data_IF_923524807011
#
_entry.id   IF_923524807011
#
_cell.length_a   1.000
_cell.length_b   1.000
_cell.length_c   1.000
_cell.angle_alpha   90.00
_cell.angle_beta   90.00
_cell.angle_gamma   90.00
#
_symmetry.space_group_name_H-M   'P 1'
#
loop_
_entity.id
_entity.type
_entity.pdbx_description
1 polymer ?
#
# COMPACT_ATOMS: atom_id res chain seq x y z
N UNK A 1 14.48 -11.06 3.66
CA UNK A 1 13.87 -10.16 4.75
C UNK A 1 13.70 -8.92 4.18
N UNK A 2 13.24 -8.01 4.52
CA UNK A 2 12.37 -6.85 3.81
C UNK A 2 12.89 -5.26 4.47
N UNK A 3 14.24 -4.34 3.86
CA UNK A 3 14.87 -3.50 4.96
C UNK A 3 15.19 -4.39 5.96
N UNK A 4 15.32 -4.02 6.96
CA UNK A 4 15.50 -4.84 8.69
C UNK A 4 15.10 -5.49 9.27
N UNK A 5 13.59 -5.74 9.05
CA UNK A 5 12.57 -6.89 9.21
C UNK A 5 11.98 -6.89 8.45
N UNK A 6 11.18 -8.16 8.73
CA UNK A 6 10.50 -9.59 7.80
C UNK A 6 9.42 -9.12 7.38
N UNK A 7 9.15 -8.96 6.80
CA UNK A 7 7.65 -8.44 5.87
C UNK A 7 7.60 -9.60 4.40
N UNK A 8 6.61 -10.07 3.79
CA UNK A 8 5.65 -10.66 2.55
C UNK A 8 5.18 -9.78 2.15
N UNK A 9 4.70 -9.64 0.62
CA UNK A 9 3.57 -9.08 -0.10
C UNK A 9 2.48 -9.71 0.09
N UNK A 10 2.42 -11.38 0.78
CA UNK A 10 1.18 -11.84 0.93
C UNK A 10 0.59 -11.46 2.49
N UNK A 11 1.42 -11.30 3.41
CA UNK A 11 0.95 -11.28 4.76
C UNK A 11 0.90 -9.56 4.75
N UNK A 12 1.53 -8.76 4.06
CA UNK A 12 0.70 -6.79 3.82
C UNK A 12 -0.52 -7.33 3.62
N UNK A 13 -0.69 -8.11 2.32
CA UNK A 13 -1.86 -8.01 1.65
C UNK A 13 -3.41 -8.60 2.95
N UNK A 14 -3.00 -9.66 3.51
CA UNK A 14 -4.07 -10.54 4.62
C UNK A 14 -3.76 -9.39 5.75
N UNK A 15 -2.67 -8.23 6.05
CA UNK A 15 -2.86 -7.82 7.32
C UNK A 15 -4.28 -6.63 6.71
N UNK A 16 -4.24 -6.45 5.62
CA UNK A 16 -4.92 -5.05 5.20
C UNK A 16 -6.55 -5.98 4.96
N UNK A 17 -7.13 -7.47 4.51
CA UNK A 17 -8.12 -7.36 4.31
C UNK A 17 -8.51 -8.06 5.81
N UNK A 18 -7.83 -8.02 6.88
CA UNK A 18 -8.06 -8.77 8.36
C UNK A 18 -7.99 -7.00 9.16
N UNK A 19 -7.85 -6.08 8.45
CA UNK A 19 -7.25 -5.28 9.60
C UNK A 19 -7.80 -4.61 10.76
N UNK A 20 -9.54 -4.31 10.13
CA UNK A 20 -10.27 -3.64 11.37
C UNK A 20 -10.42 -4.83 12.13
N UNK A 21 -10.88 -6.50 11.76
CA UNK A 21 -10.86 -7.82 12.95
C UNK A 21 -9.78 -7.68 14.14
N UNK A 22 -8.47 -7.04 13.62
CA UNK A 22 -7.65 -6.87 14.33
C UNK A 22 -6.95 -5.54 15.06
N UNK A 23 -7.91 -4.77 15.07
CA UNK A 23 -7.75 -3.54 15.55
C UNK A 23 -9.48 -3.98 16.61
N UNK A 24 -9.31 -3.17 18.40
CA UNK A 24 -10.14 -3.04 19.11
C UNK A 24 -12.03 -2.14 18.21
N UNK A 25 -13.07 -2.80 18.72
CA UNK A 25 -14.11 -2.38 17.56
C UNK A 25 -14.14 -0.88 18.27
N UNK A 26 -13.53 -0.06 19.36
CA UNK A 26 -14.15 1.10 19.69
C UNK A 26 -12.88 2.29 19.01
N UNK A 27 -11.28 1.70 18.12
CA UNK A 27 -10.96 2.20 17.65
C UNK A 27 -10.19 2.20 15.69
N UNK A 28 -11.45 1.36 15.10
CA UNK A 28 -11.51 0.73 13.79
C UNK A 28 -11.65 2.06 13.49
N UNK A 29 -12.49 3.01 13.30
CA UNK A 29 -12.72 4.18 12.83
C UNK A 29 -11.79 4.98 12.32
N UNK A 30 -11.47 5.28 14.20
CA UNK A 30 -10.07 6.14 13.93
C UNK A 30 -8.74 5.55 12.86
N UNK A 31 -8.53 4.22 13.25
CA UNK A 31 -7.37 4.18 12.77
C UNK A 31 -7.48 3.51 11.12
N UNK A 32 -8.63 3.46 10.26
CA UNK A 32 -9.21 3.54 9.05
C UNK A 32 -8.96 4.44 8.84
N UNK A 33 -9.30 6.00 9.36
CA UNK A 33 -9.26 7.19 8.91
C UNK A 33 -7.95 7.83 8.59
N UNK A 34 -7.28 6.91 9.29
CA UNK A 34 -5.43 7.74 9.63
C UNK A 34 -4.77 6.90 8.22
N UNK A 35 -5.13 5.77 7.65
CA UNK A 35 -4.79 5.54 6.79
C UNK A 35 -5.63 5.76 5.73
N UNK A 36 -6.87 6.26 5.27
CA UNK A 36 -7.28 7.07 4.54
C UNK A 36 -6.65 8.18 4.11
N UNK A 37 -6.37 9.58 5.47
CA UNK A 37 -5.78 10.38 5.57
C UNK A 37 -4.40 10.43 5.21
N UNK A 38 -3.54 9.72 5.04
CA UNK A 38 -1.85 9.99 4.34
C UNK A 38 -2.32 11.24 3.71
N UNK A 39 -0.89 12.05 4.67
CA UNK A 39 -0.65 13.44 4.30
C UNK A 39 -0.06 13.32 2.94
N UNK A 40 -0.61 14.63 1.49
CA UNK A 40 -0.46 14.58 0.40
C UNK A 40 0.85 14.50 -0.28
N UNK A 41 1.90 14.68 0.35
CA UNK A 41 3.35 14.57 0.28
C UNK A 41 3.63 12.93 0.01
N UNK A 42 3.06 12.43 1.13
CA UNK A 42 2.97 10.22 1.07
C UNK A 42 2.14 9.97 0.25
N UNK A 43 0.87 10.41 -0.95
CA UNK A 43 1.02 9.86 -1.52
C UNK A 43 0.93 9.64 -2.77
N UNK A 44 2.16 8.71 -3.25
CA UNK A 44 2.34 8.04 -4.34
C UNK A 44 2.08 6.46 -4.77
N UNK A 45 2.35 5.67 -6.01
CA UNK A 45 2.64 4.65 -5.74
C UNK A 45 1.19 4.29 -6.25
N UNK A 46 0.12 3.52 -5.14
CA UNK A 46 -1.03 2.80 -5.08
C UNK A 46 -1.85 3.91 -4.95
N UNK A 47 -1.76 4.99 -4.51
CA UNK A 47 -2.52 5.87 -4.12
C UNK A 47 -2.77 6.89 -5.37
N UNK A 48 -1.46 6.92 -6.31
CA UNK A 48 -1.93 7.79 -7.79
C UNK A 48 -2.83 6.72 -8.54
N UNK A 49 -2.85 5.37 -8.60
CA UNK A 49 -3.40 4.43 -8.85
C UNK A 49 -4.74 4.05 -8.63
N UNK A 50 -5.31 3.92 -7.61
CA UNK A 50 -6.20 4.30 -7.30
C UNK A 50 -7.95 4.43 -7.83
N UNK A 51 -8.85 3.31 -8.08
CA UNK A 51 -9.59 3.51 -8.93
C UNK A 51 -10.44 4.21 -8.29
N UNK A 52 -11.21 5.21 -9.58
CA UNK A 52 -12.72 6.03 -9.02
C UNK A 52 -13.59 4.86 -7.99
N UNK A 53 -14.36 5.94 -7.55
CA UNK A 53 -15.46 5.23 -6.59
C UNK A 53 -14.81 3.90 -5.38
N UNK A 54 -13.77 3.95 -5.10
CA UNK A 54 -12.65 3.02 -4.32
C UNK A 54 -12.32 3.87 -3.13
N UNK A 55 -12.93 3.41 -1.89
CA UNK A 55 -11.88 4.47 -0.80
C UNK A 55 -10.85 3.74 -0.52
N UNK A 56 -9.94 4.44 -0.43
CA UNK A 56 -8.32 4.19 -0.33
C UNK A 56 -7.90 3.91 1.40
N UNK A 57 -7.16 3.04 1.58
CA UNK A 57 -6.70 2.85 3.02
C UNK A 57 -5.60 1.99 2.70
N UNK A 58 -4.14 3.05 2.95
CA UNK A 58 -3.04 2.43 2.82
C UNK A 58 -1.72 3.08 3.75
N UNK A 59 -0.61 2.40 3.43
CA UNK A 59 0.55 3.12 4.13
C UNK A 59 1.70 2.25 3.22
N UNK A 60 2.58 3.82 3.11
CA UNK A 60 4.07 3.05 2.54
C UNK A 60 4.74 3.17 3.26
N UNK A 61 6.21 2.96 2.95
CA UNK A 61 7.41 2.78 3.68
C UNK A 61 8.86 2.59 2.92
N UNK A 62 9.81 3.13 2.79
CA UNK A 62 10.79 3.46 2.20
C UNK A 62 11.82 3.13 3.49
N UNK A 63 12.82 2.22 2.83
CA UNK A 63 14.44 1.92 3.30
C UNK A 63 15.44 2.15 2.67
N UNK A 64 16.24 3.33 2.97
CA UNK A 64 17.66 2.75 2.41
C UNK A 64 18.67 2.66 3.32
N UNK A 65 19.32 1.35 2.83
CA UNK A 65 20.14 0.75 3.88
C UNK A 65 21.44 1.06 3.98
N UNK A 66 22.15 1.20 5.24
CA UNK A 66 23.68 1.46 5.14
C UNK A 66 24.13 -0.23 4.68
N UNK A 67 25.79 0.63 4.27
CA UNK A 67 26.81 -0.60 3.76
C UNK A 67 25.83 -1.94 2.44
N UNK A 68 25.44 -0.54 1.38
CA UNK A 68 25.63 -0.99 -0.05
C UNK A 68 24.52 -2.30 -0.14
N UNK A 69 23.64 -2.36 0.60
CA UNK A 69 22.36 -3.06 0.34
C UNK A 69 21.19 -2.17 -0.48
N UNK A 70 20.60 -2.96 -1.45
CA UNK A 70 19.65 -2.33 -2.19
C UNK A 70 18.28 -1.39 -1.46
N UNK A 71 17.61 -0.50 -1.71
CA UNK A 71 17.21 0.50 -1.53
C UNK A 71 15.47 -0.68 -1.78
N UNK A 72 14.78 -0.51 -0.48
CA UNK A 72 13.72 -1.14 -0.51
C UNK A 72 12.68 0.22 -0.41
N UNK A 73 11.03 -0.11 -0.76
CA UNK A 73 10.14 0.78 -1.08
C UNK A 73 9.04 -0.91 -0.65
N UNK A 74 7.69 -0.14 0.05
CA UNK A 74 6.16 -0.80 -0.02
C UNK A 74 5.55 0.00 0.08
N UNK A 75 4.68 -0.75 -0.72
CA UNK A 75 3.20 -0.03 -0.24
C UNK A 75 1.97 -1.40 0.03
N UNK A 76 1.00 -0.88 1.00
CA UNK A 76 0.28 -2.21 1.59
C UNK A 76 -1.10 -1.12 1.27
N UNK A 77 -2.28 -1.58 1.09
CA UNK A 77 -3.52 -0.93 0.64
C UNK A 77 -4.63 -2.20 1.04
N UNK A 78 -5.73 -1.46 1.28
CA UNK A 78 -7.23 -2.27 1.25
C UNK A 78 -7.83 -0.79 0.56
N UNK A 79 -8.95 -1.04 -0.76
CA UNK A 79 -9.66 -0.68 -1.16
C UNK A 79 -11.14 -1.36 -0.95
N UNK A 80 -11.95 0.17 -0.71
CA UNK A 80 -13.68 -0.31 -0.58
C UNK A 80 -14.04 0.40 -1.14
N UNK A 81 -15.51 -0.57 -1.78
CA UNK A 81 -16.62 -0.18 -2.50
C UNK A 81 -17.79 -0.72 -1.88
N UNK A 82 -18.72 -0.25 -1.47
CA UNK A 82 -19.97 -0.82 -0.59
C UNK A 82 -19.48 -2.30 0.31
N UNK A 83 -19.91 -3.22 0.01
CA UNK A 83 -19.60 -4.69 0.44
C UNK A 83 -17.94 -5.19 -0.46
N UNK A 84 -17.58 -4.88 -1.18
CA UNK A 84 -16.55 -5.16 -1.97
C UNK A 84 -15.37 -4.50 -0.99
N UNK A 85 -14.15 -5.79 -0.99
CA UNK A 85 -12.66 -5.22 -0.68
C UNK A 85 -11.81 -6.01 -1.35
N UNK A 86 -10.77 -5.30 -1.64
CA UNK A 86 -9.40 -6.02 -2.14
C UNK A 86 -8.28 -5.07 -1.39
N UNK A 87 -7.40 -6.00 -1.27
CA UNK A 87 -6.03 -5.56 -0.75
C UNK A 87 -4.91 -5.86 -1.64
N UNK A 88 -4.18 -5.13 -1.40
CA UNK A 88 -2.77 -5.59 -2.54
C UNK A 88 -1.98 -4.79 -1.76
N UNK A 89 -0.67 -5.60 -2.18
CA UNK A 89 0.63 -5.17 -0.84
C UNK A 89 1.79 -5.57 -2.54
N UNK A 90 2.58 -4.32 -2.47
CA UNK A 90 3.77 -4.54 -3.41
C UNK A 90 4.93 -4.12 -2.55
N UNK A 91 5.91 -4.94 -2.84
CA UNK A 91 7.33 -4.70 -2.51
C UNK A 91 8.55 -4.64 -3.28
N UNK A 92 9.31 -3.64 -3.81
CA UNK A 92 10.52 -3.90 -4.49
C UNK A 92 11.62 -3.58 -3.89
N UNK A 93 12.47 -3.66 -4.51
CA UNK A 93 13.91 -3.44 -4.32
C UNK A 93 14.81 -3.24 -5.22
N UNK A 94 15.99 -2.31 -4.58
CA UNK A 94 17.09 -1.92 -6.08
C UNK A 94 16.45 -1.08 -7.30
N UNK A 95 15.42 -0.08 -6.36
CA UNK A 95 15.38 0.97 -7.58
C UNK A 95 16.47 1.99 -7.45
N UNK A 96 16.45 2.58 -8.37
CA UNK A 96 17.60 3.29 -8.71
C UNK A 96 17.30 4.73 -7.88
N UNK A 97 16.18 4.84 -7.62
CA UNK A 97 15.81 6.20 -6.74
C UNK A 97 14.26 6.50 -6.79
N UNK A 98 13.86 7.07 -5.92
CA UNK A 98 12.61 7.46 -5.11
C UNK A 98 11.40 7.39 -6.24
N UNK A 99 12.17 8.52 -7.36
CA UNK A 99 11.07 8.76 -8.47
C UNK A 99 10.92 7.57 -9.32
N UNK A 100 11.53 6.62 -9.72
CA UNK A 100 11.81 5.25 -10.75
C UNK A 100 10.96 4.23 -9.18
N UNK A 101 10.77 4.45 -8.20
CA UNK A 101 10.46 3.36 -6.97
C UNK A 101 8.68 3.78 -7.10
N UNK A 102 8.78 5.42 -7.00
CA UNK A 102 7.14 5.48 -6.84
C UNK A 102 6.42 5.27 -8.70
N UNK A 103 6.85 5.32 -9.43
CA UNK A 103 6.69 4.47 -10.76
C UNK A 103 6.31 3.57 -11.26
N UNK A 104 7.11 2.73 -10.67
CA UNK A 104 7.40 0.84 -10.40
C UNK A 104 5.52 0.66 -9.35
N UNK A 105 5.84 1.26 -8.18
CA UNK A 105 4.69 1.08 -7.46
C UNK A 105 3.17 1.83 -8.32
N UNK A 106 3.06 2.79 -9.11
CA UNK A 106 2.33 3.03 -9.58
C UNK A 106 1.91 2.31 -10.59
N UNK A 107 2.76 2.08 -11.37
CA UNK A 107 2.55 0.70 -13.04
C UNK A 107 1.71 -0.29 -12.23
N UNK A 108 2.67 -0.55 -11.29
CA UNK A 108 2.07 -2.50 -11.07
C UNK A 108 0.21 -2.03 -10.16
N UNK A 109 0.50 -1.06 -9.49
CA UNK A 109 -0.90 -0.80 -9.04
C UNK A 109 -2.14 -0.54 -9.84
N UNK A 110 -1.62 0.14 -10.85
CA UNK A 110 -2.73 0.30 -12.05
C UNK A 110 -3.04 -1.42 -12.83
N UNK A 111 -1.96 -1.97 -13.04
CA UNK A 111 -2.64 -2.82 -13.73
C UNK A 111 -2.77 -4.47 -12.85
N UNK A 112 -2.66 -4.08 -11.73
CA UNK A 112 -3.82 -5.11 -10.53
C UNK A 112 -4.84 -4.27 -9.99
N UNK A 113 -5.03 -3.14 -10.31
CA UNK A 113 -6.34 -2.39 -10.11
C UNK A 113 -7.08 -2.51 -11.45
N UNK A 114 -6.68 -2.87 -12.76
CA UNK A 114 -7.36 -1.98 -13.84
C UNK A 114 -8.92 -2.53 -14.01
N UNK A 115 -9.06 -3.98 -13.36
CA UNK A 115 -10.75 -4.67 -13.60
C UNK A 115 -11.25 -3.83 -12.36
N UNK A 116 -11.01 -2.89 -11.35
CA UNK A 116 -11.99 -2.59 -10.39
C UNK A 116 -12.80 -1.01 -11.02
N UNK A 117 -11.84 -0.52 -12.10
CA UNK A 117 -12.60 0.97 -12.06
C UNK A 117 -13.75 0.97 -13.33
N UNK A 118 -13.65 -0.36 -13.96
CA UNK A 118 -14.92 -0.75 -15.08
C UNK A 118 -16.37 -0.49 -14.16
N UNK A 119 -17.08 0.42 -14.65
CA UNK A 119 -18.34 0.30 -14.44
C UNK A 119 -19.07 -0.32 -15.18
#
# INVERSE_FOLDING_TARGET
AWGVSQLTAADGARLMLRFERLVPRRHRVRALALLARIVPEQRWGIADAAPRGWRLHFKGGWDVPAAGAPAVNHQIALLRRGRQRVAIAILTSGDADQAHSSETLRGVAARLLSGLGKR
#
